data_IF_073198913785
#
_entry.id   IF_073198913785
#
_cell.length_a   1.000
_cell.length_b   1.000
_cell.length_c   1.000
_cell.angle_alpha   90.00
_cell.angle_beta   90.00
_cell.angle_gamma   90.00
#
_symmetry.space_group_name_H-M   'P 1'
#
loop_
_entity.id
_entity.type
_entity.pdbx_description
1 polymer ?
#
# COMPACT_ATOMS: atom_id res chain seq x y z
N UNK A 1 -8.91 9.27 -9.06
CA UNK A 1 -7.30 10.47 -9.52
C UNK A 1 -6.32 9.18 -9.39
N UNK A 2 -5.81 8.77 -10.18
CA UNK A 2 -4.79 7.20 -10.52
C UNK A 2 -3.72 7.94 -9.23
N UNK A 3 -4.13 6.99 -7.86
CA UNK A 3 -2.69 6.71 -7.22
C UNK A 3 -1.58 6.25 -7.60
N UNK A 4 -0.44 7.75 -7.72
CA UNK A 4 0.28 8.01 -8.56
C UNK A 4 1.73 6.77 -7.87
N UNK A 5 2.18 6.40 -6.33
CA UNK A 5 2.47 6.04 -5.78
C UNK A 5 2.17 4.97 -4.76
N UNK A 6 3.08 4.78 -3.76
CA UNK A 6 2.37 4.02 -2.22
C UNK A 6 1.81 4.58 -1.28
N UNK A 7 1.30 4.16 -0.41
CA UNK A 7 0.72 4.46 0.77
C UNK A 7 0.92 3.94 1.38
N UNK A 8 2.05 4.32 2.56
CA UNK A 8 1.99 3.61 4.08
C UNK A 8 1.25 3.67 5.38
N UNK A 9 0.51 2.54 6.18
CA UNK A 9 0.31 2.60 7.26
C UNK A 9 1.04 3.64 8.22
N UNK A 10 0.47 4.99 9.26
CA UNK A 10 0.98 5.58 10.29
C UNK A 10 2.34 4.91 11.11
N UNK A 11 1.91 3.26 11.17
CA UNK A 11 2.98 2.36 11.68
C UNK A 11 4.30 2.01 10.82
N UNK A 12 3.89 2.40 9.63
CA UNK A 12 4.91 1.47 8.53
C UNK A 12 5.37 0.00 8.72
N UNK A 13 4.29 -0.48 8.97
CA UNK A 13 3.32 -1.84 8.75
C UNK A 13 3.13 -2.32 8.09
N UNK A 14 2.18 -1.48 6.91
CA UNK A 14 1.53 -1.83 5.42
C UNK A 14 1.77 -0.83 4.81
N UNK A 15 2.38 -1.47 3.50
CA UNK A 15 2.12 -0.88 2.15
C UNK A 15 0.79 -0.76 1.20
N UNK A 16 0.24 -0.25 0.70
CA UNK A 16 -0.58 0.24 -0.13
C UNK A 16 0.26 0.64 -1.78
N UNK A 17 -0.58 0.10 -2.75
CA UNK A 17 -0.28 0.42 -3.80
C UNK A 17 -1.83 0.37 -4.84
N UNK A 18 -2.28 1.19 -5.74
CA UNK A 18 -3.24 1.02 -6.64
C UNK A 18 -2.97 -0.17 -7.73
N UNK A 19 -3.97 -1.26 -7.86
CA UNK A 19 -3.64 -2.46 -8.39
C UNK A 19 -3.70 -1.78 -9.96
N UNK A 20 -3.49 -1.14 -10.64
CA UNK A 20 -3.47 -0.23 -12.39
C UNK A 20 -2.71 -0.14 -12.64
N UNK A 21 -1.88 0.03 -11.15
CA UNK A 21 -0.40 0.55 -11.51
C UNK A 21 0.57 -0.94 -12.00
N UNK A 22 0.14 -1.88 -11.40
CA UNK A 22 0.93 -2.78 -11.32
C UNK A 22 0.04 -4.31 -12.52
N UNK A 23 1.22 -5.32 -12.89
CA UNK A 23 0.70 -6.00 -14.07
C UNK A 23 0.50 -7.34 -13.10
N UNK A 24 0.82 -7.41 -12.05
CA UNK A 24 0.41 -8.47 -11.00
C UNK A 24 1.03 -8.30 -9.53
N UNK A 25 0.48 -9.07 -8.65
CA UNK A 25 1.08 -8.85 -7.09
C UNK A 25 2.34 -8.88 -7.17
N UNK A 26 3.33 -10.03 -7.53
CA UNK A 26 4.48 -9.77 -7.82
C UNK A 26 5.70 -8.96 -8.17
N UNK A 27 4.82 -8.08 -9.02
CA UNK A 27 5.50 -6.74 -9.66
C UNK A 27 4.86 -5.63 -9.12
N UNK A 28 3.80 -5.80 -7.99
CA UNK A 28 4.17 -4.94 -6.73
C UNK A 28 4.93 -4.79 -5.40
N UNK A 29 5.14 -6.07 -5.14
CA UNK A 29 6.17 -6.88 -3.72
C UNK A 29 7.56 -6.07 -4.86
N UNK A 30 8.16 -6.33 -5.75
CA UNK A 30 8.94 -6.12 -6.25
C UNK A 30 9.18 -4.45 -6.35
N UNK A 31 7.96 -3.87 -6.82
CA UNK A 31 8.56 -2.38 -6.35
C UNK A 31 8.58 -1.61 -5.32
N UNK A 32 7.47 -2.15 -4.56
CA UNK A 32 7.52 -1.86 -3.16
C UNK A 32 8.70 -1.99 -1.88
N UNK A 33 9.40 -3.32 -2.17
CA UNK A 33 10.71 -3.36 -1.61
C UNK A 33 11.87 -1.91 -1.95
N UNK A 34 11.69 -1.96 -3.72
CA UNK A 34 12.41 -0.66 -3.92
C UNK A 34 12.08 0.24 -3.16
N UNK A 35 11.58 0.86 -3.23
CA UNK A 35 10.54 1.73 -2.77
C UNK A 35 10.31 2.39 -1.41
N UNK A 36 10.49 1.42 -0.57
CA UNK A 36 10.84 1.34 0.89
C UNK A 36 12.49 1.61 0.98
N UNK A 37 13.56 0.96 0.50
CA UNK A 37 14.61 0.78 0.37
C UNK A 37 14.68 2.15 -0.59
N UNK A 38 14.38 2.67 -1.23
CA UNK A 38 14.68 4.39 -1.61
C UNK A 38 14.31 5.07 -0.18
N UNK A 39 13.39 5.37 0.55
CA UNK A 39 12.55 6.03 1.21
C UNK A 39 13.14 6.03 2.66
N UNK A 40 13.41 4.41 3.16
CA UNK A 40 13.88 3.92 4.00
C UNK A 40 15.38 3.89 4.67
N UNK A 41 15.96 3.84 3.21
CA UNK A 41 17.42 3.75 3.61
C UNK A 41 18.17 2.47 3.81
N UNK A 42 17.09 1.31 4.37
CA UNK A 42 17.56 -0.45 4.35
C UNK A 42 16.84 -1.28 3.88
N UNK A 43 16.92 -2.33 3.58
CA UNK A 43 16.69 -3.48 3.12
C UNK A 43 15.36 -3.94 3.67
N UNK A 44 13.72 -3.83 3.57
CA UNK A 44 12.71 -4.35 3.92
C UNK A 44 11.75 -5.59 3.26
N UNK A 45 11.28 -6.43 3.91
CA UNK A 45 10.73 -7.27 3.04
C UNK A 45 9.53 -7.05 2.89
N UNK A 46 8.62 -7.28 1.50
CA UNK A 46 7.29 -7.56 2.02
C UNK A 46 6.71 -8.33 1.59
N UNK A 47 5.88 -9.15 2.23
CA UNK A 47 4.99 -10.37 2.05
C UNK A 47 3.67 -10.55 2.24
N UNK A 48 3.05 -11.39 1.96
CA UNK A 48 1.62 -11.66 2.07
C UNK A 48 0.60 -11.04 1.09
N UNK A 49 1.05 -10.73 -0.37
CA UNK A 49 0.32 -9.40 -0.99
C UNK A 49 -1.29 -9.76 -1.04
N UNK A 50 -2.46 -8.89 -0.71
CA UNK A 50 -3.88 -9.36 -1.05
C UNK A 50 -3.94 -8.22 -2.05
N UNK A 51 -5.27 -8.58 -2.93
CA UNK A 51 -6.08 -7.41 -3.15
C UNK A 51 -7.24 -6.93 -2.06
N UNK A 52 -7.41 -5.57 -2.39
CA UNK A 52 -8.41 -5.11 -1.47
C UNK A 52 -9.06 -3.68 -1.80
N UNK A 53 -10.48 -3.47 -1.28
CA UNK A 53 -10.76 -2.32 -1.62
C UNK A 53 -10.36 -1.53 -0.80
N UNK A 54 -10.36 0.07 -0.31
CA UNK A 54 -10.37 0.60 0.41
C UNK A 54 -10.94 1.98 -0.20
N UNK A 55 -11.47 2.97 0.77
CA UNK A 55 -11.09 4.65 1.07
C UNK A 55 -9.85 4.65 0.91
N UNK A 56 -9.69 5.91 -0.16
CA UNK A 56 -8.74 6.96 0.37
C UNK A 56 -9.35 8.20 0.29
N UNK A 57 -9.07 8.92 1.45
CA UNK A 57 -8.97 10.56 2.21
C UNK A 57 -8.24 11.12 1.22
N UNK A 58 -8.32 12.36 2.32
CA UNK A 58 -6.50 13.75 1.21
C UNK A 58 -5.44 12.93 2.65
N UNK A 59 -5.98 12.71 3.93
CA UNK A 59 -4.59 12.22 4.51
C UNK A 59 -4.86 10.71 4.94
N UNK A 60 -5.49 10.05 4.86
CA UNK A 60 -5.37 8.78 5.52
C UNK A 60 -6.44 8.00 4.27
N UNK A 61 -6.22 6.51 4.53
CA UNK A 61 -7.13 5.69 4.02
C UNK A 61 -7.47 4.30 5.33
N UNK A 62 -8.96 4.13 4.64
CA UNK A 62 -9.66 2.90 5.35
C UNK A 62 -10.29 1.89 4.72
N UNK A 63 -10.57 0.84 5.30
CA UNK A 63 -11.25 0.01 4.73
C UNK A 63 -12.61 0.18 4.54
N UNK A 64 -12.95 -0.50 3.36
CA UNK A 64 -14.48 -0.03 2.69
C UNK A 64 -15.47 -0.06 3.90
N UNK A 65 -15.34 -1.24 4.67
CA UNK A 65 -16.62 -1.42 6.03
C UNK A 65 -17.09 0.18 6.81
N UNK A 66 -16.38 1.13 6.90
CA UNK A 66 -16.35 2.42 7.55
C UNK A 66 -17.37 3.26 7.30
N UNK A 67 -18.62 3.39 7.70
CA UNK A 67 -19.21 4.16 7.69
C UNK A 67 -19.88 5.51 7.47
N UNK A 68 -18.76 6.61 7.87
CA UNK A 68 -18.36 7.34 8.06
C UNK A 68 -17.13 8.12 7.49
N UNK A 69 -16.35 6.99 6.91
CA UNK A 69 -15.29 7.84 5.94
C UNK A 69 -15.39 8.71 4.78
N UNK A 70 -15.33 9.66 4.33
CA UNK A 70 -15.06 10.21 3.43
C UNK A 70 -14.21 9.89 2.33
N UNK A 71 -14.27 9.67 1.18
CA UNK A 71 -12.87 8.92 0.34
C UNK A 71 -13.47 8.83 -0.79
N UNK A 72 -11.89 8.47 -2.06
CA UNK A 72 -12.33 8.04 -2.79
C UNK A 72 -12.29 6.15 -2.86
N UNK A 73 -12.87 5.64 -3.52
CA UNK A 73 -12.98 4.04 -3.50
C UNK A 73 -11.97 3.63 -4.65
N UNK A 74 -10.75 3.12 -3.89
CA UNK A 74 -10.05 2.10 -4.70
C UNK A 74 -9.44 0.71 -4.61
N UNK A 75 -9.54 -0.11 -5.36
CA UNK A 75 -8.95 -1.42 -4.95
C UNK A 75 -7.31 -1.14 -5.08
N UNK A 76 -6.64 -1.79 -4.02
CA UNK A 76 -5.50 -2.00 -3.93
C UNK A 76 -4.87 -3.14 -4.21
N UNK A 77 -3.32 -3.38 -4.12
CA UNK A 77 -2.44 -4.11 -3.29
C UNK A 77 -2.18 -3.86 -1.35
N UNK A 78 -2.34 -4.45 -1.28
CA UNK A 78 -1.75 -4.37 0.56
C UNK A 78 -0.94 -5.57 0.68
N UNK A 79 0.20 -5.00 1.28
CA UNK A 79 1.04 -6.04 2.62
C UNK A 79 1.68 -5.72 3.30
N UNK A 80 2.27 -6.54 4.36
CA UNK A 80 2.91 -6.33 5.77
C UNK A 80 4.36 -6.31 5.11
N UNK A 81 5.00 -5.23 5.46
CA UNK A 81 6.14 -4.95 5.77
C UNK A 81 6.83 -5.53 7.11
N UNK A 82 8.11 -6.21 6.53
CA UNK A 82 8.98 -6.87 7.53
C UNK A 82 10.17 -5.93 7.68
N UNK A 83 10.53 -5.44 8.87
CA UNK A 83 11.66 -4.50 8.87
C UNK A 83 11.95 -5.94 10.67
N UNK A 84 13.34 -6.04 10.32
CA UNK A 84 14.52 -6.65 11.52
C UNK A 84 14.71 -5.29 11.95
N UNK A 85 14.46 -4.79 13.29
CA UNK A 85 14.79 -3.80 13.52
C UNK A 85 16.36 -4.02 14.59
#
# INVERSE_FOLDING_TARGET
>A
MAVKGFLEDYDGQIILGDVRNFKNKKEFVEQAEKYLLENRGYPVTVFQPYATNIFVGEDEWKITDEPDFEGEEVTVYCAEIYSEN
#
